data_IF_312645162020
#
_entry.id   IF_312645162020
#
_cell.length_a   1.000
_cell.length_b   1.000
_cell.length_c   1.000
_cell.angle_alpha   90.00
_cell.angle_beta   90.00
_cell.angle_gamma   90.00
#
_symmetry.space_group_name_H-M   'P 1'
#
loop_
_entity.id
_entity.type
_entity.pdbx_description
1 polymer ?
#
# COMPACT_ATOMS: atom_id res chain seq x y z
N UNK A 1 10.48 10.52 -18.24
CA UNK A 1 10.41 8.82 -17.88
C UNK A 1 9.90 8.50 -17.18
N UNK A 2 9.89 9.12 -15.92
CA UNK A 2 8.85 8.77 -15.09
C UNK A 2 7.42 8.57 -15.34
N UNK A 3 7.11 9.68 -16.14
CA UNK A 3 5.76 9.75 -16.82
C UNK A 3 5.09 8.27 -17.15
N UNK A 4 6.21 7.90 -18.44
CA UNK A 4 5.76 6.20 -18.99
C UNK A 4 5.86 4.95 -17.51
N UNK A 5 6.56 5.21 -16.93
CA UNK A 5 6.17 4.22 -15.83
C UNK A 5 5.01 4.25 -15.29
N UNK A 6 4.69 5.81 -14.81
CA UNK A 6 2.93 5.84 -14.18
C UNK A 6 2.06 5.80 -15.19
N UNK A 7 2.26 5.61 -16.41
CA UNK A 7 1.36 5.35 -17.37
C UNK A 7 1.03 4.36 -17.39
N UNK A 8 1.96 3.40 -17.94
CA UNK A 8 1.88 2.25 -18.33
C UNK A 8 2.44 0.95 -17.72
N UNK A 9 3.13 1.13 -16.64
CA UNK A 9 3.46 -0.01 -15.76
C UNK A 9 2.84 -0.15 -14.69
N UNK A 10 2.66 1.50 -13.44
CA UNK A 10 1.49 1.14 -13.00
C UNK A 10 0.50 0.44 -12.51
N UNK A 11 -0.26 1.20 -13.69
CA UNK A 11 -1.68 0.21 -13.54
C UNK A 11 -1.96 -1.25 -13.73
N UNK A 12 -0.99 -1.96 -14.14
CA UNK A 12 -0.62 -3.19 -13.99
C UNK A 12 0.01 -4.35 -12.96
N UNK A 13 1.11 -2.78 -12.34
CA UNK A 13 0.98 -3.54 -10.67
C UNK A 13 0.29 -3.50 -9.88
N UNK A 14 -0.18 -2.15 -9.93
CA UNK A 14 -1.26 -1.81 -9.17
C UNK A 14 -3.10 -2.07 -9.15
N UNK A 15 -2.96 -2.39 -10.35
CA UNK A 15 -4.70 -3.16 -10.78
C UNK A 15 -4.92 -4.12 -9.62
N UNK A 16 -6.30 -4.33 -9.16
CA UNK A 16 -6.37 -6.09 -8.70
C UNK A 16 -6.11 -5.67 -7.09
N UNK A 17 -5.36 -5.19 -6.79
CA UNK A 17 -3.90 -5.13 -4.96
C UNK A 17 -4.77 -5.94 -4.22
N UNK A 18 -6.04 -5.44 -3.80
CA UNK A 18 -7.10 -5.79 -3.00
C UNK A 18 -7.24 -7.75 -3.21
N UNK A 19 -7.48 -7.97 -4.48
CA UNK A 19 -7.59 -9.64 -4.40
C UNK A 19 -6.44 -10.62 -4.44
N UNK A 20 -5.47 -9.62 -5.28
CA UNK A 20 -4.18 -10.14 -5.52
C UNK A 20 -3.13 -9.65 -4.66
N UNK A 21 -2.60 -9.67 -3.63
CA UNK A 21 -1.53 -8.92 -2.58
C UNK A 21 -0.97 -10.30 -1.89
N UNK A 22 0.27 -10.51 -2.92
CA UNK A 22 1.66 -11.85 -1.82
C UNK A 22 1.55 -11.51 -0.58
N UNK A 23 1.70 -12.62 0.08
CA UNK A 23 1.63 -12.50 1.66
C UNK A 23 3.31 -12.62 1.97
N UNK A 24 4.09 -13.81 0.86
CA UNK A 24 5.69 -14.28 0.88
C UNK A 24 6.56 -13.04 1.20
N UNK A 25 7.22 -13.12 1.74
CA UNK A 25 8.42 -11.81 1.83
C UNK A 25 9.65 -12.03 0.03
N UNK A 26 9.31 -12.84 -0.27
CA UNK A 26 9.49 -12.95 -1.43
C UNK A 26 8.85 -12.59 -2.48
N UNK A 27 7.88 -12.53 -2.36
CA UNK A 27 6.97 -12.67 -3.61
C UNK A 27 7.09 -10.60 -3.30
N UNK A 28 6.77 -10.13 -2.43
CA UNK A 28 6.36 -9.20 -2.13
C UNK A 28 8.06 -8.06 -2.80
N UNK A 29 9.03 -9.00 -2.44
CA UNK A 29 10.31 -8.22 -3.05
C UNK A 29 10.45 -8.55 -4.99
N UNK A 30 9.98 -9.69 -5.06
CA UNK A 30 9.68 -9.32 -6.41
C UNK A 30 9.06 -8.53 -7.09
N UNK A 31 8.22 -8.09 -6.90
CA UNK A 31 7.11 -6.89 -7.11
C UNK A 31 7.98 -5.58 -7.10
N UNK A 32 8.03 -5.21 -5.93
CA UNK A 32 8.57 -4.41 -5.60
C UNK A 32 10.56 -4.03 -6.56
N UNK A 33 11.06 -4.82 -6.97
CA UNK A 33 12.26 -5.07 -7.91
C UNK A 33 11.79 -4.77 -9.24
N UNK A 34 10.56 -4.84 -9.92
CA UNK A 34 10.18 -3.87 -10.99
C UNK A 34 10.52 -2.76 -10.84
N UNK A 35 9.86 -2.01 -9.83
CA UNK A 35 10.10 -0.71 -9.82
C UNK A 35 11.31 -0.11 -9.47
N UNK A 36 12.19 -1.18 -8.55
CA UNK A 36 14.31 -0.94 -8.40
C UNK A 36 14.71 -0.97 -9.25
N UNK A 37 14.02 -1.82 -10.43
CA UNK A 37 14.90 -2.02 -11.64
C UNK A 37 14.63 -1.36 -12.73
N UNK A 38 13.54 -0.27 -12.66
CA UNK A 38 13.15 0.72 -13.81
C UNK A 38 13.86 1.62 -13.20
N UNK A 39 13.56 2.44 -11.77
CA UNK A 39 14.78 3.59 -11.80
C UNK A 39 16.19 3.11 -11.27
N UNK A 40 16.58 1.75 -11.66
CA UNK A 40 17.79 1.61 -11.67
C UNK A 40 18.59 1.95 -12.70
N UNK A 41 17.73 1.40 -13.43
CA UNK A 41 17.91 1.34 -15.17
C UNK A 41 17.67 3.16 -15.74
N UNK A 42 16.69 3.99 -15.86
CA UNK A 42 16.56 5.25 -15.70
C UNK A 42 17.43 6.07 -14.79
N UNK A 43 18.06 6.07 -13.69
CA UNK A 43 19.37 6.80 -12.89
C UNK A 43 20.77 6.55 -13.98
N UNK A 44 20.81 5.20 -14.54
CA UNK A 44 22.17 4.16 -14.64
C UNK A 44 22.01 5.75 -16.39
N UNK A 45 20.91 5.40 -17.32
CA UNK A 45 20.83 6.34 -18.69
C UNK A 45 21.04 7.95 -17.97
N UNK A 46 20.41 8.46 -17.10
CA UNK A 46 20.50 10.16 -16.74
C UNK A 46 22.24 10.43 -16.57
N UNK A 47 22.98 8.84 -15.82
CA UNK A 47 24.54 9.21 -15.76
C UNK A 47 25.55 9.23 -17.04
N UNK A 48 24.79 8.56 -17.92
CA UNK A 48 25.07 7.94 -19.19
C UNK A 48 26.31 6.30 -18.52
N UNK A 49 25.98 5.97 -17.78
CA UNK A 49 27.22 4.70 -17.63
C UNK A 49 26.13 3.47 -16.67
N UNK A 50 26.53 2.47 -16.32
CA UNK A 50 25.90 1.53 -15.50
C UNK A 50 26.45 1.65 -14.08
N UNK A 51 25.63 1.51 -12.94
CA UNK A 51 26.11 1.58 -11.64
C UNK A 51 25.85 0.38 -10.85
N UNK A 52 27.01 0.45 -10.86
CA UNK A 52 27.72 -0.56 -9.67
C UNK A 52 27.72 -0.11 -8.11
N UNK A 53 27.41 -0.85 -7.09
CA UNK A 53 27.09 -0.64 -5.95
C UNK A 53 27.97 0.14 -5.35
N UNK A 54 29.82 0.19 -5.71
CA UNK A 54 30.68 0.69 -5.35
C UNK A 54 31.56 1.93 -5.83
N UNK A 55 30.31 2.65 -7.00
CA UNK A 55 30.10 3.81 -7.62
C UNK A 55 29.93 4.80 -6.30
N UNK A 56 30.37 6.00 -6.27
CA UNK A 56 29.89 7.19 -5.54
C UNK A 56 28.35 7.88 -5.79
N UNK A 57 28.04 7.84 -7.01
CA UNK A 57 26.98 8.10 -7.61
C UNK A 57 25.79 6.87 -6.95
N UNK A 58 25.77 6.12 -6.58
CA UNK A 58 24.89 4.82 -6.64
C UNK A 58 23.93 5.04 -5.12
N UNK A 59 22.74 5.23 -6.08
CA UNK A 59 21.52 5.62 -5.08
C UNK A 59 20.90 4.18 -4.42
N UNK A 60 20.63 4.51 -3.13
CA UNK A 60 19.64 3.36 -2.52
C UNK A 60 18.38 3.22 -3.28
N UNK A 61 17.23 2.23 -3.06
CA UNK A 61 16.26 2.02 -3.17
C UNK A 61 14.96 2.94 -2.78
N UNK A 62 15.51 3.60 -1.49
CA UNK A 62 14.68 4.70 -1.30
C UNK A 62 15.14 5.76 -1.42
N UNK A 63 16.67 6.63 -1.85
CA UNK A 63 16.92 8.04 -2.45
C UNK A 63 16.47 7.81 -3.71
N UNK A 64 16.62 7.13 -4.73
CA UNK A 64 16.15 6.56 -5.77
C UNK A 64 14.58 7.32 -6.19
N UNK A 65 14.14 6.59 -5.38
CA UNK A 65 12.24 6.63 -5.28
C UNK A 65 11.82 8.40 -4.38
N UNK A 66 13.06 8.82 -3.85
CA UNK A 66 12.91 10.07 -3.02
C UNK A 66 13.23 10.83 -4.43
N UNK A 67 14.07 10.80 -4.96
CA UNK A 67 14.72 11.57 -6.32
C UNK A 67 13.20 11.81 -7.15
N UNK A 68 13.07 10.41 -7.52
CA UNK A 68 11.85 10.75 -8.88
C UNK A 68 10.23 10.97 -8.05
N UNK A 69 10.36 11.13 -6.92
CA UNK A 69 8.91 11.59 -5.91
C UNK A 69 8.19 10.62 -5.84
N UNK A 70 8.44 9.10 -6.07
CA UNK A 70 7.76 8.35 -6.14
C UNK A 70 7.74 7.29 -4.59
N UNK A 71 6.65 6.76 -3.92
CA UNK A 71 6.93 6.29 -2.65
C UNK A 71 7.02 4.43 -3.31
N UNK A 72 7.35 3.65 -2.22
CA UNK A 72 7.85 2.41 -2.40
C UNK A 72 6.26 1.60 -2.91
N UNK A 73 6.41 0.69 -4.06
CA UNK A 73 5.19 0.00 -4.40
C UNK A 73 4.25 -1.06 -3.74
N UNK A 74 5.11 -1.38 -2.62
CA UNK A 74 4.72 -1.83 -1.68
C UNK A 74 3.30 -0.57 -0.65
N UNK A 75 4.33 0.63 -0.43
CA UNK A 75 3.26 1.48 0.52
C UNK A 75 2.16 1.99 -0.51
N UNK A 76 1.83 1.82 -1.51
CA UNK A 76 1.01 2.29 -2.79
C UNK A 76 -0.11 1.62 -2.29
N UNK A 77 0.04 0.04 -2.53
CA UNK A 77 -0.46 -1.19 -2.28
C UNK A 77 -1.11 -1.73 -1.14
N UNK A 78 -0.43 -0.81 0.20
CA UNK A 78 -1.05 -0.67 1.49
C UNK A 78 -2.24 0.65 1.74
N UNK A 79 -1.56 1.95 0.70
CA UNK A 79 -2.80 2.46 0.57
C UNK A 79 -3.99 2.71 0.10
N UNK A 80 -3.72 1.93 -1.29
CA UNK A 80 -4.75 1.22 -1.57
C UNK A 80 -6.09 0.26 -1.00
N UNK A 81 -5.41 -0.27 -0.34
CA UNK A 81 -5.99 -1.26 0.35
C UNK A 81 -6.63 -0.50 1.63
N UNK A 82 -6.16 0.70 2.20
CA UNK A 82 -6.79 1.37 3.08
C UNK A 82 -7.89 2.13 2.57
N UNK A 83 -7.66 2.63 1.07
CA UNK A 83 -8.65 3.44 0.98
C UNK A 83 -9.80 2.78 0.47
N UNK A 84 -10.07 1.59 0.03
CA UNK A 84 -11.20 0.53 0.20
C UNK A 84 -12.16 0.24 1.20
N UNK A 85 -11.01 0.37 2.57
CA UNK A 85 -12.28 0.14 3.61
C UNK A 85 -12.47 1.04 3.75
N UNK A 86 -11.62 2.49 3.55
CA UNK A 86 -12.94 3.84 4.24
C UNK A 86 -14.00 3.88 3.10
N UNK A 87 -13.64 3.22 1.74
CA UNK A 87 -15.18 3.75 1.25
C UNK A 87 -15.98 2.38 1.81
N UNK A 88 -15.76 1.04 2.18
CA UNK A 88 -16.49 0.26 2.48
C UNK A 88 -17.42 1.22 3.41
N UNK A 89 -16.14 1.61 4.52
CA UNK A 89 -16.72 2.28 5.98
C UNK A 89 -18.18 3.65 5.61
N UNK A 90 -17.79 3.78 4.57
CA UNK A 90 -18.36 5.12 3.87
C UNK A 90 -19.82 4.97 3.20
N UNK A 91 -19.85 3.99 3.01
CA UNK A 91 -20.98 3.26 1.93
C UNK A 91 -20.98 3.60 0.37
N UNK A 92 -19.58 3.87 0.08
CA UNK A 92 -19.59 4.59 -1.17
C UNK A 92 -19.12 2.98 -2.59
N UNK A 93 -18.96 2.08 -1.66
CA UNK A 93 -19.02 0.71 -2.39
C UNK A 93 -20.18 -0.53 -2.53
N UNK A 94 -20.79 -0.64 -3.58
CA UNK A 94 -21.68 -1.08 -3.78
C UNK A 94 -21.06 -2.78 -2.98
N UNK A 95 -20.92 -3.17 -1.70
CA UNK A 95 -21.05 -4.07 -1.26
C UNK A 95 -21.46 -4.22 0.07
N UNK A 96 -22.24 -5.38 0.22
CA UNK A 96 -22.68 -5.37 2.48
C UNK A 96 -21.52 -5.10 3.32
N UNK A 97 -21.19 -4.40 3.56
CA UNK A 97 -20.40 -3.67 4.33
C UNK A 97 -20.41 -4.32 5.76
N UNK A 98 -22.01 -4.68 6.46
CA UNK A 98 -22.18 -5.07 7.36
C UNK A 98 -21.56 -6.50 7.76
N UNK A 99 -21.46 -7.30 6.28
CA UNK A 99 -21.09 -8.68 6.45
C UNK A 99 -19.70 -9.14 7.29
N UNK A 100 -18.63 -7.91 7.07
CA UNK A 100 -17.24 -7.88 7.02
C UNK A 100 -16.89 -7.34 8.67
N UNK A 101 -18.00 -5.96 8.74
CA UNK A 101 -17.48 -4.88 10.13
C UNK A 101 -18.96 -4.96 10.77
N UNK A 102 -18.47 -4.49 11.92
CA UNK A 102 -20.06 -4.40 13.04
C UNK A 102 -19.36 -3.21 13.80
N UNK A 103 -20.69 -2.55 13.13
CA UNK A 103 -20.81 -1.27 13.75
C UNK A 103 -21.18 -1.28 15.17
N UNK A 104 -20.44 -0.59 16.54
CA UNK A 104 -21.17 -0.20 17.55
C UNK A 104 -21.88 0.65 17.79
N UNK A 105 -23.33 1.09 18.08
CA UNK A 105 -23.70 2.20 17.96
C UNK A 105 -24.25 2.28 19.06
N UNK A 106 -24.07 1.47 20.23
CA UNK A 106 -24.48 1.56 21.78
C UNK A 106 -23.33 2.62 23.11
N UNK A 107 -22.18 2.62 22.45
CA UNK A 107 -21.40 2.38 22.91
C UNK A 107 -20.69 4.23 23.27
N UNK A 108 -21.86 5.20 24.25
CA UNK A 108 -21.66 6.40 24.47
C UNK A 108 -20.11 6.44 25.56
N UNK A 109 -19.47 6.19 24.82
CA UNK A 109 -17.81 6.45 25.07
C UNK A 109 -17.06 6.83 24.26
N UNK A 110 -16.09 7.87 24.51
CA UNK A 110 -15.11 9.18 23.24
C UNK A 110 -14.34 8.41 22.72
N UNK A 111 -14.69 7.03 22.47
CA UNK A 111 -13.76 6.16 21.08
C UNK A 111 -14.19 6.42 19.94
N UNK A 112 -13.67 7.12 19.13
CA UNK A 112 -13.23 7.25 18.03
C UNK A 112 -13.12 6.09 16.92
N UNK A 113 -13.28 5.47 17.60
CA UNK A 113 -13.57 3.59 16.25
C UNK A 113 -14.86 3.23 16.79
N UNK A 114 -16.09 3.53 15.56
CA UNK A 114 -16.95 2.96 15.52
C UNK A 114 -16.95 1.41 14.78
N UNK A 115 -15.84 1.00 14.45
CA UNK A 115 -15.83 0.05 13.34
C UNK A 115 -14.94 -1.14 14.05
N UNK A 116 -15.61 -2.35 14.23
CA UNK A 116 -15.41 -3.55 14.98
C UNK A 116 -15.21 -4.52 13.80
N UNK A 117 -14.47 -5.34 13.56
CA UNK A 117 -13.58 -6.64 12.62
C UNK A 117 -13.62 -7.59 13.72
N UNK A 118 -14.11 -8.78 13.22
CA UNK A 118 -13.87 -10.26 13.56
C UNK A 118 -12.56 -11.03 13.58
N UNK A 119 -11.85 -10.44 14.83
CA UNK A 119 -10.26 -10.98 14.27
C UNK A 119 -10.37 -12.55 14.12
N UNK A 120 -9.82 -13.34 12.77
CA UNK A 120 -9.35 -14.51 12.51
C UNK A 120 -8.57 -15.45 13.42
N UNK A 121 -9.13 -16.81 12.80
CA UNK A 121 -9.04 -17.84 13.34
C UNK A 121 -7.82 -18.82 13.48
N UNK A 122 -7.10 -18.31 11.58
CA UNK A 122 -6.47 -19.41 11.16
C UNK A 122 -5.13 -18.27 10.24
N UNK A 123 -4.30 -19.00 10.23
CA UNK A 123 -2.73 -17.85 9.44
C UNK A 123 -2.97 -18.02 8.25
N UNK A 124 -3.79 -18.43 7.46
CA UNK A 124 -4.01 -17.88 5.88
C UNK A 124 -4.80 -16.71 5.71
N UNK A 125 -6.21 -16.63 6.53
CA UNK A 125 -7.21 -15.96 6.53
C UNK A 125 -6.73 -14.65 7.02
N UNK A 126 -5.61 -14.20 7.58
CA UNK A 126 -4.81 -13.15 8.36
C UNK A 126 -4.55 -12.59 6.85
N UNK A 127 -4.25 -13.28 5.91
CA UNK A 127 -3.68 -12.11 4.95
C UNK A 127 -4.59 -11.72 3.89
N UNK A 128 -5.61 -12.14 4.37
CA UNK A 128 -7.20 -11.82 3.22
C UNK A 128 -7.28 -10.34 3.71
N UNK A 129 -7.69 -9.62 2.30
CA UNK A 129 -7.77 -8.26 2.28
C UNK A 129 -8.48 -7.53 3.85
N UNK A 130 -9.53 -8.18 4.13
CA UNK A 130 -10.44 -7.64 4.92
C UNK A 130 -9.90 -7.96 6.52
N UNK A 131 -8.85 -8.72 6.49
CA UNK A 131 -7.80 -9.24 8.16
C UNK A 131 -6.38 -8.32 8.05
N UNK A 132 -6.02 -8.28 6.80
CA UNK A 132 -4.84 -7.65 6.66
C UNK A 132 -4.47 -6.20 6.81
N UNK A 133 -5.78 -5.71 6.43
CA UNK A 133 -5.70 -3.77 6.31
C UNK A 133 -6.05 -3.77 7.45
N UNK A 134 -6.88 -3.92 8.41
CA UNK A 134 -7.19 -3.09 9.43
C UNK A 134 -6.30 -3.32 10.69
N UNK A 135 -5.54 -4.75 10.41
CA UNK A 135 -4.78 -4.79 11.63
C UNK A 135 -3.11 -4.15 11.34
N UNK A 136 -2.78 -3.52 10.06
CA UNK A 136 -1.90 -2.38 9.56
C UNK A 136 -2.35 -1.18 10.12
N UNK A 137 -3.65 -0.85 10.09
CA UNK A 137 -3.99 0.22 10.33
C UNK A 137 -4.22 0.69 12.09
N UNK A 138 -4.30 -0.10 12.90
CA UNK A 138 -4.38 -0.72 14.42
C UNK A 138 -3.42 -0.14 14.89
N UNK A 139 -2.07 -0.67 14.55
CA UNK A 139 -0.48 -0.70 14.31
C UNK A 139 -0.17 1.22 14.52
N UNK A 140 -0.66 1.77 13.27
CA UNK A 140 -0.47 3.16 12.46
C UNK A 140 -1.27 3.83 13.38
N UNK A 141 -1.85 4.04 14.76
CA UNK A 141 -2.77 5.04 15.59
C UNK A 141 -2.64 6.18 15.76
N UNK A 142 -1.00 6.90 14.56
CA UNK A 142 -1.11 8.41 14.35
C UNK A 142 -1.84 8.94 12.80
N UNK A 143 -3.27 9.04 13.47
CA UNK A 143 -4.21 9.43 12.17
C UNK A 143 -3.54 10.78 11.51
N UNK A 144 -3.01 10.76 10.14
CA UNK A 144 -2.68 12.29 10.05
C UNK A 144 -3.97 13.48 9.71
N UNK A 145 -3.46 14.62 10.50
CA UNK A 145 -5.02 15.38 10.80
C UNK A 145 -5.59 15.35 9.56
N UNK A 146 -7.50 15.38 10.02
CA UNK A 146 -7.79 15.62 8.36
C UNK A 146 -8.36 16.93 9.08
N UNK A 147 -7.52 18.18 8.14
CA UNK A 147 -8.03 19.55 7.97
C UNK A 147 -9.46 19.89 7.58
N UNK A 148 -10.67 20.58 8.13
CA UNK A 148 -11.61 20.96 7.71
C UNK A 148 -11.51 21.82 6.61
N UNK A 149 -11.77 21.95 5.50
CA UNK A 149 -12.49 22.59 4.55
C UNK A 149 -12.77 24.11 5.62
#
# INVERSE_FOLDING_TARGET
>A
MTLLYKTFIRPVLEYGTEVSSPYKKCDIRAIESIQNSFTRRLLSRQIGRYLTPSDPDYLSADQRNAKYGLASLEHRRQTTDYKIILKMQLGKININTEDFFTTNTFTKTRSNNKFHWKAEKTKTRRNFFIHRTPSRVAISSDRPPISPN
#
